data_IF_018597097976
#
_entry.id   IF_018597097976
#
_cell.length_a   1.000
_cell.length_b   1.000
_cell.length_c   1.000
_cell.angle_alpha   90.00
_cell.angle_beta   90.00
_cell.angle_gamma   90.00
#
_symmetry.space_group_name_H-M   'P 1'
#
loop_
_entity.id
_entity.type
_entity.pdbx_description
1 polymer ?
#
# COMPACT_ATOMS: atom_id res chain seq x y z
N UNK A 1 41.19 -44.88 -12.62
CA UNK A 1 41.15 -43.72 -13.10
C UNK A 1 39.54 -43.23 -12.27
N UNK A 2 39.58 -42.18 -12.37
CA UNK A 2 38.13 -40.97 -11.51
C UNK A 2 37.67 -40.30 -13.00
N UNK A 3 36.44 -40.43 -12.95
CA UNK A 3 36.11 -39.68 -13.72
C UNK A 3 35.90 -38.29 -13.67
N UNK A 4 36.40 -37.36 -14.00
CA UNK A 4 36.05 -35.59 -13.66
C UNK A 4 34.98 -35.15 -14.12
N UNK A 5 34.47 -35.61 -15.15
CA UNK A 5 32.99 -35.13 -16.01
C UNK A 5 32.42 -36.05 -16.50
N UNK A 6 31.02 -35.79 -16.84
CA UNK A 6 30.08 -36.57 -17.86
C UNK A 6 29.32 -35.90 -19.02
N UNK A 7 28.94 -36.34 -20.21
CA UNK A 7 28.73 -35.68 -20.93
C UNK A 7 27.24 -36.61 -21.65
N UNK A 8 25.89 -35.94 -21.27
CA UNK A 8 25.09 -36.45 -21.59
C UNK A 8 23.26 -36.08 -21.00
N UNK A 9 22.29 -36.09 -21.40
CA UNK A 9 21.24 -35.59 -20.95
C UNK A 9 20.98 -35.90 -19.20
N UNK A 10 21.20 -34.90 -18.63
CA UNK A 10 21.26 -35.10 -17.31
C UNK A 10 20.26 -34.05 -16.52
N UNK A 11 19.96 -34.16 -16.02
CA UNK A 11 18.76 -33.77 -15.17
C UNK A 11 18.56 -34.08 -13.81
N UNK A 12 19.27 -33.27 -12.80
CA UNK A 12 19.91 -33.54 -11.52
C UNK A 12 18.45 -32.88 -11.18
N UNK A 13 18.47 -33.60 -9.31
CA UNK A 13 17.87 -32.96 -8.65
C UNK A 13 18.27 -31.61 -7.88
N UNK A 14 17.48 -30.67 -7.61
CA UNK A 14 17.31 -29.37 -7.53
C UNK A 14 16.96 -28.45 -6.30
N UNK A 15 17.33 -29.18 -5.25
CA UNK A 15 16.48 -28.29 -3.96
C UNK A 15 16.68 -26.77 -4.09
N UNK A 16 15.74 -26.14 -3.83
CA UNK A 16 15.23 -25.02 -3.26
C UNK A 16 14.95 -24.78 -1.90
N UNK A 17 15.08 -23.48 -1.59
CA UNK A 17 14.73 -23.18 -0.26
C UNK A 17 13.67 -22.55 -0.19
N UNK A 18 12.67 -22.43 0.94
CA UNK A 18 11.47 -21.44 0.59
C UNK A 18 12.35 -20.28 1.27
N UNK A 19 12.02 -18.91 0.89
CA UNK A 19 12.62 -17.85 1.27
C UNK A 19 11.08 -17.04 1.43
N UNK A 20 11.47 -15.31 2.21
CA UNK A 20 10.39 -14.66 2.66
C UNK A 20 11.10 -13.37 1.79
N UNK A 21 9.97 -12.60 1.76
CA UNK A 21 10.47 -11.70 0.73
C UNK A 21 9.67 -10.13 1.77
N UNK A 22 10.14 -9.89 2.65
CA UNK A 22 10.11 -8.48 3.20
C UNK A 22 9.73 -7.75 2.99
N UNK A 23 8.65 -6.74 3.26
CA UNK A 23 8.32 -5.56 2.74
C UNK A 23 8.40 -4.23 4.23
N UNK A 24 9.58 -4.00 4.47
CA UNK A 24 10.02 -3.07 5.57
C UNK A 24 9.84 -1.74 5.08
N UNK A 25 9.82 -0.68 5.74
CA UNK A 25 10.14 0.72 5.40
C UNK A 25 9.13 1.43 4.62
N UNK A 26 7.73 0.92 4.68
CA UNK A 26 6.60 1.51 4.10
C UNK A 26 5.76 2.23 5.10
N UNK A 27 5.90 3.26 4.36
CA UNK A 27 4.80 4.63 5.34
C UNK A 27 3.55 3.68 6.16
N UNK A 28 3.55 4.64 6.92
CA UNK A 28 2.63 3.93 8.11
C UNK A 28 1.25 4.23 7.56
N UNK A 29 0.67 4.65 6.88
CA UNK A 29 -0.81 5.58 6.09
C UNK A 29 -0.81 4.19 4.75
N UNK A 30 0.09 3.16 4.60
CA UNK A 30 -0.53 2.22 3.78
C UNK A 30 -0.74 0.96 4.73
N UNK A 31 -0.22 0.34 6.10
CA UNK A 31 -0.76 -0.48 6.97
C UNK A 31 -2.06 -0.48 7.42
N UNK A 32 -3.39 0.33 7.50
CA UNK A 32 -4.07 0.41 7.78
C UNK A 32 -4.94 -0.97 7.16
N UNK A 33 -5.37 -1.55 7.79
CA UNK A 33 -6.13 -3.10 6.71
C UNK A 33 -7.23 -2.92 6.17
N UNK A 34 -7.71 -1.40 5.89
CA UNK A 34 -8.56 -1.31 4.64
C UNK A 34 -7.96 -0.85 3.65
N UNK A 35 -6.82 -0.21 3.67
CA UNK A 35 -6.07 0.10 2.48
C UNK A 35 -5.76 -1.14 1.24
N UNK A 36 -6.19 -0.63 0.30
CA UNK A 36 -6.12 -1.20 -1.06
C UNK A 36 -5.15 -0.49 -1.81
N UNK A 37 -4.21 -1.56 -2.52
CA UNK A 37 -3.28 -0.68 -3.52
C UNK A 37 -3.74 -2.07 -5.23
N UNK A 38 -3.38 -1.12 -6.06
CA UNK A 38 -4.02 -1.31 -7.31
C UNK A 38 -2.67 -0.55 -7.83
N UNK A 39 -1.57 -1.44 -7.69
CA UNK A 39 -0.21 -1.17 -8.92
C UNK A 39 -0.28 -1.15 -9.57
N UNK A 40 0.21 -0.45 -10.69
CA UNK A 40 0.32 -0.64 -12.29
C UNK A 40 1.19 -1.19 -12.50
N UNK A 41 2.25 -1.53 -11.99
CA UNK A 41 3.20 -2.49 -12.62
C UNK A 41 4.24 -2.34 -11.77
N UNK A 42 3.71 -3.36 -10.68
CA UNK A 42 4.50 -3.99 -9.16
C UNK A 42 5.76 -5.04 -9.90
N UNK A 43 6.92 -4.70 -9.67
CA UNK A 43 8.23 -5.86 -10.47
C UNK A 43 8.79 -6.34 -9.09
N UNK A 44 9.15 -7.57 -9.28
CA UNK A 44 9.57 -8.65 -8.64
C UNK A 44 10.95 -9.15 -9.38
N UNK A 45 12.06 -8.36 -8.79
CA UNK A 45 13.67 -9.07 -9.85
C UNK A 45 14.14 -10.07 -8.43
N UNK A 46 14.50 -11.20 -9.33
CA UNK A 46 15.16 -12.38 -9.38
C UNK A 46 16.17 -12.19 -9.73
N UNK A 47 17.12 -12.44 -9.72
CA UNK A 47 19.01 -12.82 -9.39
C UNK A 47 19.60 -14.11 -8.99
N UNK A 48 20.00 -14.36 -9.99
CA UNK A 48 20.71 -16.10 -10.07
C UNK A 48 21.64 -16.27 -10.58
N UNK A 49 22.76 -17.12 -10.25
CA UNK A 49 23.65 -17.60 -11.03
C UNK A 49 23.69 -18.73 -11.34
N UNK A 50 23.24 -19.87 -12.49
CA UNK A 50 23.15 -20.35 -12.93
C UNK A 50 24.70 -21.55 -13.57
N UNK A 51 24.79 -21.81 -12.57
CA UNK A 51 26.52 -22.79 -12.85
C UNK A 51 26.21 -23.93 -13.59
N UNK A 52 25.25 -24.29 -14.04
CA UNK A 52 24.88 -25.45 -15.45
C UNK A 52 25.26 -24.99 -16.35
N UNK A 53 25.86 -25.41 -17.23
CA UNK A 53 26.09 -25.26 -18.90
C UNK A 53 24.78 -25.52 -19.73
N UNK A 54 23.50 -26.05 -18.60
CA UNK A 54 22.02 -25.74 -19.30
C UNK A 54 21.16 -25.25 -19.03
N UNK A 55 19.79 -24.50 -19.35
CA UNK A 55 19.03 -23.65 -18.90
C UNK A 55 18.42 -24.38 -17.60
N UNK A 56 17.56 -23.74 -16.56
CA UNK A 56 17.48 -24.31 -15.75
C UNK A 56 15.55 -23.18 -16.20
N UNK A 57 14.73 -24.32 -15.85
CA UNK A 57 13.40 -23.38 -15.96
C UNK A 57 13.23 -23.62 -14.27
N UNK A 58 12.12 -22.48 -13.78
CA UNK A 58 11.97 -21.74 -12.44
C UNK A 58 10.44 -22.29 -12.65
N UNK A 59 9.52 -23.01 -11.57
CA UNK A 59 7.83 -22.60 -11.37
C UNK A 59 8.28 -22.25 -9.58
N UNK A 60 7.01 -21.21 -9.39
CA UNK A 60 7.28 -20.39 -7.71
C UNK A 60 5.79 -20.33 -7.68
N UNK A 61 5.58 -20.55 -6.24
CA UNK A 61 4.45 -20.37 -5.57
C UNK A 61 4.82 -18.99 -4.77
N UNK A 62 4.31 -18.35 -4.86
CA UNK A 62 4.01 -16.51 -4.24
C UNK A 62 3.29 -16.32 -2.75
N UNK A 63 3.22 -16.61 -2.27
CA UNK A 63 2.45 -16.49 -0.89
C UNK A 63 2.29 -15.38 0.19
N UNK A 64 1.47 -13.99 -0.08
CA UNK A 64 1.35 -13.00 0.56
C UNK A 64 0.82 -13.08 1.89
N UNK A 65 1.47 -12.81 3.38
CA UNK A 65 1.32 -13.82 4.11
C UNK A 65 0.77 -12.48 5.49
N UNK A 66 0.44 -11.98 6.39
CA UNK A 66 -0.19 -11.43 7.01
C UNK A 66 -0.48 -11.50 8.27
N UNK A 67 0.04 -11.15 9.68
CA UNK A 67 0.20 -11.62 10.85
C UNK A 67 0.16 -13.51 10.85
N UNK A 68 1.38 -13.92 9.97
CA UNK A 68 1.62 -15.34 10.47
C UNK A 68 0.15 -16.08 9.22
N UNK A 69 -0.81 -15.76 8.96
CA UNK A 69 -1.55 -16.12 7.97
C UNK A 69 -1.64 -15.84 6.22
N UNK A 70 -1.93 -16.93 5.67
CA UNK A 70 -1.99 -16.61 4.10
C UNK A 70 -3.31 -15.71 4.09
N UNK A 71 -3.13 -14.60 3.18
CA UNK A 71 -4.26 -14.13 2.22
C UNK A 71 -4.70 -14.59 1.48
N UNK A 72 -6.18 -15.41 1.84
CA UNK A 72 -6.79 -16.28 0.86
C UNK A 72 -7.07 -15.67 -0.43
N UNK A 73 -7.24 -16.09 -1.26
CA UNK A 73 -7.05 -16.42 -3.12
C UNK A 73 -6.34 -15.13 -3.59
N UNK A 74 -4.97 -14.66 -2.58
CA UNK A 74 -4.20 -13.84 -3.54
C UNK A 74 -2.49 -14.66 -3.51
N UNK A 75 -2.70 -15.57 -3.16
CA UNK A 75 -1.74 -16.30 -4.08
C UNK A 75 -1.14 -16.17 -5.59
N UNK A 76 -0.12 -16.23 -6.03
CA UNK A 76 0.76 -16.26 -7.48
C UNK A 76 1.44 -17.05 -7.65
N UNK A 77 1.34 -17.61 -8.97
CA UNK A 77 1.83 -19.15 -9.27
C UNK A 77 2.72 -18.47 -10.83
N UNK A 78 3.93 -18.83 -10.92
CA UNK A 78 4.60 -18.56 -12.10
C UNK A 78 5.24 -19.48 -12.40
N UNK A 79 5.64 -19.63 -13.75
CA UNK A 79 6.26 -20.72 -14.50
C UNK A 79 5.24 -21.74 -15.72
N UNK A 80 6.29 -22.32 -16.28
CA UNK A 80 5.49 -23.57 -16.93
C UNK A 80 4.76 -24.77 -16.28
N UNK A 81 5.35 -25.16 -15.29
CA UNK A 81 4.49 -26.18 -14.19
C UNK A 81 2.57 -25.79 -14.27
N UNK A 82 2.72 -24.08 -14.01
CA UNK A 82 0.89 -23.83 -14.08
C UNK A 82 0.46 -23.15 -14.88
N UNK A 83 1.22 -24.00 -16.31
CA UNK A 83 0.65 -23.31 -17.80
C UNK A 83 0.93 -21.49 -17.68
N UNK A 84 1.81 -21.01 -17.41
CA UNK A 84 2.38 -19.51 -17.28
C UNK A 84 3.54 -19.69 -18.26
N UNK A 85 3.93 -18.28 -18.44
CA UNK A 85 5.28 -17.93 -18.98
C UNK A 85 6.49 -18.45 -18.51
N UNK A 86 7.10 -19.13 -18.93
CA UNK A 86 7.99 -19.58 -18.41
C UNK A 86 9.21 -18.89 -17.68
N UNK A 87 9.67 -19.16 -16.32
CA UNK A 87 11.24 -18.48 -16.10
C UNK A 87 12.26 -19.56 -16.50
N UNK A 88 13.53 -18.91 -17.11
CA UNK A 88 14.26 -19.83 -17.83
C UNK A 88 15.71 -19.05 -17.38
N UNK A 89 16.49 -19.92 -16.35
CA UNK A 89 17.65 -18.90 -16.00
C UNK A 89 18.91 -19.81 -16.88
N UNK A 90 19.35 -19.20 -17.84
CA UNK A 90 20.35 -19.27 -18.81
C UNK A 90 21.43 -19.48 -18.54
N UNK A 91 22.67 -20.50 -18.50
CA UNK A 91 23.93 -20.69 -17.94
C UNK A 91 24.76 -19.11 -17.65
N UNK A 92 25.02 -18.88 -16.43
CA UNK A 92 25.98 -17.64 -15.70
C UNK A 92 24.77 -17.12 -15.06
N UNK A 93 25.18 -15.75 -15.23
CA UNK A 93 24.44 -14.68 -14.31
C UNK A 93 22.82 -14.05 -15.04
N UNK A 94 21.94 -14.34 -14.12
CA UNK A 94 20.42 -14.17 -14.25
C UNK A 94 20.03 -12.75 -14.15
N UNK A 95 19.38 -11.76 -14.21
CA UNK A 95 18.04 -10.89 -13.82
C UNK A 95 17.00 -10.99 -14.49
N UNK A 96 15.99 -11.89 -14.31
CA UNK A 96 14.37 -11.89 -14.71
C UNK A 96 13.58 -10.80 -13.63
N UNK A 97 12.65 -9.95 -14.58
CA UNK A 97 12.06 -9.19 -13.65
C UNK A 97 10.30 -9.81 -14.29
N UNK A 98 9.97 -10.16 -13.01
CA UNK A 98 8.40 -10.53 -13.09
C UNK A 98 7.63 -9.41 -12.94
N UNK A 99 7.30 -8.93 -13.63
CA UNK A 99 5.50 -7.60 -13.78
C UNK A 99 4.59 -7.79 -14.47
N UNK A 100 3.49 -7.25 -14.04
CA UNK A 100 2.08 -7.41 -14.39
C UNK A 100 2.24 -6.89 -15.74
N UNK A 101 3.20 -6.06 -16.29
CA UNK A 101 3.00 -5.85 -17.92
C UNK A 101 3.95 -6.40 -18.58
N UNK A 102 4.58 -7.32 -18.20
CA UNK A 102 5.65 -8.12 -18.43
C UNK A 102 6.58 -6.84 -19.23
N UNK A 103 7.19 -5.74 -18.73
CA UNK A 103 7.81 -4.59 -18.82
C UNK A 103 8.97 -4.29 -17.34
N UNK A 104 10.10 -3.75 -17.43
CA UNK A 104 10.58 -3.39 -16.61
C UNK A 104 11.65 -2.43 -17.10
N UNK A 105 11.89 -1.30 -16.46
CA UNK A 105 13.04 -0.05 -16.64
C UNK A 105 14.29 -0.32 -15.91
N UNK A 106 14.07 -1.57 -15.31
CA UNK A 106 15.70 -1.58 -14.29
C UNK A 106 16.77 -1.95 -15.23
N UNK A 107 17.85 -1.36 -15.29
CA UNK A 107 19.19 -2.14 -15.90
C UNK A 107 19.56 -3.19 -15.58
N UNK A 108 20.03 -3.77 -16.50
CA UNK A 108 20.72 -5.35 -16.48
C UNK A 108 19.69 -6.21 -16.41
N UNK A 109 18.41 -6.08 -16.69
CA UNK A 109 17.20 -7.33 -16.85
C UNK A 109 17.82 -7.97 -17.76
N UNK A 110 18.02 -9.73 -17.72
CA UNK A 110 17.92 -10.02 -19.12
C UNK A 110 17.07 -10.81 -19.70
N UNK A 111 15.87 -11.09 -19.01
CA UNK A 111 14.80 -11.43 -19.01
C UNK A 111 13.58 -10.67 -18.20
N UNK A 112 12.40 -10.50 -19.02
CA UNK A 112 11.09 -10.37 -18.59
C UNK A 112 9.63 -10.84 -18.54
N UNK A 113 9.20 -11.55 -17.76
CA UNK A 113 8.48 -12.40 -17.39
C UNK A 113 6.96 -11.87 -17.22
N UNK A 114 5.79 -11.71 -18.25
CA UNK A 114 4.39 -11.63 -17.68
C UNK A 114 3.69 -12.23 -16.46
N UNK A 115 3.09 -11.59 -15.35
CA UNK A 115 2.41 -12.17 -14.31
C UNK A 115 1.39 -11.36 -14.10
N UNK A 116 0.17 -11.30 -14.93
CA UNK A 116 -0.47 -10.65 -14.82
C UNK A 116 -1.58 -10.10 -12.98
N UNK A 117 -1.12 -11.22 -12.59
CA UNK A 117 -2.00 -11.66 -11.37
C UNK A 117 -0.78 -11.01 -10.32
N UNK A 118 -0.17 -10.37 -10.18
CA UNK A 118 1.18 -10.05 -9.51
C UNK A 118 0.66 -9.15 -8.50
N UNK A 119 -0.40 -8.07 -8.71
CA UNK A 119 -0.80 -7.08 -7.40
C UNK A 119 -1.38 -8.25 -6.56
N UNK A 120 -2.01 -8.86 -6.94
CA UNK A 120 -2.72 -9.80 -5.79
C UNK A 120 -1.60 -9.67 -4.43
N UNK A 121 -0.39 -10.10 -5.08
CA UNK A 121 0.32 -10.19 -3.41
C UNK A 121 0.79 -8.64 -2.78
N UNK A 122 0.27 -7.18 -3.21
CA UNK A 122 0.25 -6.40 -2.60
C UNK A 122 -0.92 -5.66 -2.68
N UNK A 123 -2.23 -6.22 -3.48
CA UNK A 123 -3.53 -5.54 -3.34
C UNK A 123 -3.84 -5.30 -1.39
N UNK A 124 -3.59 -6.05 -0.77
CA UNK A 124 -3.73 -5.88 0.81
C UNK A 124 -2.04 -6.25 0.96
N UNK A 125 -1.50 -5.19 1.67
CA UNK A 125 0.06 -5.18 2.20
C UNK A 125 0.41 -6.45 2.96
N UNK A 126 1.24 -6.94 2.54
CA UNK A 126 1.56 -7.95 3.48
C UNK A 126 2.53 -7.92 4.63
N UNK A 127 2.97 -9.00 5.49
CA UNK A 127 3.77 -8.40 6.32
C UNK A 127 4.96 -9.00 5.37
N UNK A 128 4.95 -10.25 5.39
CA UNK A 128 5.33 -11.08 3.68
C UNK A 128 4.65 -11.63 3.12
N UNK A 129 6.05 -12.02 2.06
CA UNK A 129 5.83 -12.75 0.95
C UNK A 129 6.57 -13.50 0.93
N UNK A 130 6.07 -15.11 1.37
CA UNK A 130 6.73 -16.47 1.46
C UNK A 130 6.59 -16.89 -0.30
N UNK A 131 7.85 -17.46 -0.69
CA UNK A 131 8.21 -17.69 -1.77
C UNK A 131 8.72 -19.66 -2.04
N UNK A 132 7.80 -20.30 -2.45
CA UNK A 132 8.12 -21.56 -2.63
C UNK A 132 8.71 -21.91 -4.24
N UNK A 133 10.16 -21.99 -4.69
CA UNK A 133 10.70 -22.18 -5.69
C UNK A 133 10.94 -24.05 -6.18
N UNK A 134 10.41 -23.84 -7.32
CA UNK A 134 10.61 -25.71 -7.77
C UNK A 134 11.90 -25.85 -9.60
N UNK A 135 12.61 -25.10 -9.13
CA UNK A 135 13.83 -25.44 -10.14
C UNK A 135 14.10 -26.64 -10.51
N UNK A 136 13.87 -26.83 -11.85
CA UNK A 136 13.70 -28.05 -12.52
C UNK A 136 14.63 -27.89 -14.15
N UNK A 137 15.38 -28.90 -14.37
CA UNK A 137 15.92 -29.28 -16.00
C UNK A 137 15.13 -29.52 -16.59
N UNK A 138 14.62 -29.08 -17.26
CA UNK A 138 13.41 -29.80 -18.78
C UNK A 138 13.94 -30.14 -19.82
N UNK A 139 15.63 -29.50 -20.09
CA UNK A 139 16.18 -29.52 -21.49
C UNK A 139 16.87 -31.21 -21.91
N UNK A 140 16.56 -31.91 -23.15
CA UNK A 140 17.11 -33.08 -23.59
C UNK A 140 18.56 -33.15 -24.26
N UNK A 141 18.81 -32.03 -24.55
CA UNK A 141 19.75 -31.47 -24.95
C UNK A 141 21.65 -32.25 -24.02
N UNK A 142 22.69 -32.47 -24.82
CA UNK A 142 23.65 -33.33 -23.92
C UNK A 142 24.21 -32.05 -23.67
N UNK A 143 24.80 -31.61 -22.54
CA UNK A 143 25.25 -30.79 -21.63
C UNK A 143 26.80 -31.40 -21.13
N UNK A 144 27.86 -31.08 -20.38
CA UNK A 144 29.16 -31.50 -19.68
C UNK A 144 28.71 -31.19 -18.08
N UNK A 145 28.55 -32.17 -17.30
CA UNK A 145 28.71 -32.06 -15.63
C UNK A 145 30.43 -32.51 -15.11
N UNK A 146 31.01 -31.22 -14.52
CA UNK A 146 31.85 -31.59 -13.74
C UNK A 146 31.38 -32.66 -12.25
N UNK A 147 32.40 -33.31 -12.11
CA UNK A 147 32.12 -34.67 -11.29
C UNK A 147 32.86 -34.20 -9.81
N UNK A 148 32.20 -34.31 -8.55
CA UNK A 148 32.71 -34.30 -6.90
C UNK A 148 32.82 -33.15 -6.87
N UNK A 149 32.18 -32.06 -7.13
CA UNK A 149 31.75 -30.84 -6.83
C UNK A 149 30.82 -30.78 -6.67
N UNK A 150 29.89 -29.60 -5.20
CA UNK A 150 28.42 -29.47 -5.32
C UNK A 150 28.50 -28.42 -6.17
N UNK A 151 26.98 -28.39 -6.98
CA UNK A 151 26.80 -27.02 -7.68
C UNK A 151 26.29 -26.20 -6.82
N UNK A 152 25.93 -25.01 -6.56
CA UNK A 152 25.36 -24.28 -5.75
C UNK A 152 24.66 -22.79 -6.81
N UNK A 153 23.36 -22.95 -6.31
CA UNK A 153 23.07 -21.28 -7.24
C UNK A 153 22.56 -20.23 -6.28
N UNK A 154 23.49 -19.60 -5.92
CA UNK A 154 23.66 -18.15 -5.33
C UNK A 154 22.42 -16.91 -5.80
N UNK A 155 21.45 -17.35 -5.15
CA UNK A 155 20.36 -16.19 -5.80
C UNK A 155 19.77 -15.12 -4.73
N UNK A 156 19.49 -13.94 -5.06
CA UNK A 156 18.68 -12.62 -4.36
C UNK A 156 17.48 -12.13 -5.21
N UNK A 157 16.55 -11.05 -4.18
CA UNK A 157 15.78 -10.68 -4.85
C UNK A 157 15.89 -9.01 -4.70
N UNK A 158 15.10 -8.39 -5.58
CA UNK A 158 15.02 -7.17 -5.37
C UNK A 158 13.17 -6.83 -5.59
N UNK A 159 12.65 -5.89 -5.10
CA UNK A 159 11.24 -5.78 -5.36
C UNK A 159 11.01 -4.29 -5.20
N UNK A 160 10.39 -3.84 -6.50
CA UNK A 160 10.09 -2.44 -6.91
C UNK A 160 9.02 -2.35 -6.58
N UNK A 161 7.88 -1.50 -5.81
CA UNK A 161 6.84 -1.70 -5.72
C UNK A 161 6.57 0.43 -6.32
N UNK A 162 6.21 0.31 -7.84
CA UNK A 162 6.50 2.00 -7.85
C UNK A 162 4.52 2.24 -7.24
N UNK A 163 4.86 3.08 -6.54
CA UNK A 163 3.80 3.85 -5.79
C UNK A 163 2.69 4.92 -6.48
N UNK A 164 2.66 4.20 -8.00
CA UNK A 164 1.65 4.93 -8.72
C UNK A 164 0.82 4.02 -8.73
N UNK A 165 -0.64 4.33 -8.88
CA UNK A 165 -1.51 3.82 -8.31
C UNK A 165 -3.06 3.75 -10.04
N UNK A 166 -3.33 3.08 -9.56
CA UNK A 166 -4.63 2.71 -10.69
C UNK A 166 -6.05 3.08 -9.80
N UNK A 167 -7.38 2.84 -10.24
CA UNK A 167 -8.38 3.94 -10.25
C UNK A 167 -9.17 2.81 -9.09
N UNK A 168 -8.25 1.77 -8.11
CA UNK A 168 -9.22 1.13 -7.20
C UNK A 168 -8.32 1.53 -6.04
N UNK A 169 -7.30 2.27 -6.13
CA UNK A 169 -6.90 2.36 -4.45
C UNK A 169 -8.22 2.97 -3.12
N UNK A 170 -7.56 2.31 -2.19
CA UNK A 170 -8.03 2.81 -1.20
C UNK A 170 -7.09 2.91 -0.35
N UNK A 171 -6.61 4.22 0.06
CA UNK A 171 -5.73 4.70 1.13
C UNK A 171 -6.12 5.57 2.69
N UNK A 172 -5.85 5.05 3.79
CA UNK A 172 -6.57 5.28 4.42
C UNK A 172 -5.69 6.22 6.00
N UNK A 173 -5.91 7.87 5.46
CA UNK A 173 -5.56 8.47 6.38
C UNK A 173 -6.39 8.91 7.82
N UNK A 174 -5.67 8.55 9.43
CA UNK A 174 -6.19 9.02 10.69
C UNK A 174 -5.24 9.71 11.14
N UNK A 175 -6.50 10.84 11.77
CA UNK A 175 -5.86 11.59 12.28
C UNK A 175 -6.89 12.42 13.62
N UNK A 176 -6.03 12.97 14.10
CA UNK A 176 -7.12 13.86 15.53
C UNK A 176 -6.96 15.38 15.61
N UNK A 177 -7.64 15.98 15.81
CA UNK A 177 -7.44 17.50 16.60
C UNK A 177 -7.51 17.37 18.00
N UNK A 178 -6.86 17.22 18.70
CA UNK A 178 -6.79 17.40 20.55
C UNK A 178 -6.79 18.83 21.27
N UNK A 179 -7.30 18.44 22.40
CA UNK A 179 -7.05 19.70 23.54
C UNK A 179 -8.27 20.63 23.49
N UNK A 180 -8.93 20.30 22.67
CA UNK A 180 -10.08 21.48 22.14
C UNK A 180 -11.02 21.78 23.52
N UNK A 181 -11.26 20.94 24.55
CA UNK A 181 -11.74 20.91 25.44
C UNK A 181 -11.66 22.53 26.03
N UNK A 182 -10.02 22.86 26.30
CA UNK A 182 -9.65 23.86 26.52
C UNK A 182 -10.43 25.10 26.33
N UNK A 183 -10.51 25.50 25.07
CA UNK A 183 -10.99 26.37 24.45
C UNK A 183 -12.71 26.67 24.20
N UNK A 184 -13.27 25.49 24.47
CA UNK A 184 -14.31 25.26 24.41
C UNK A 184 -15.54 25.07 25.26
N UNK A 185 -15.09 24.41 26.70
CA UNK A 185 -15.49 24.32 28.01
C UNK A 185 -16.48 25.49 28.52
N UNK A 186 -16.01 26.55 28.03
CA UNK A 186 -16.65 28.35 28.74
C UNK A 186 -18.04 28.42 27.79
N UNK A 187 -18.07 27.56 26.58
CA UNK A 187 -19.08 27.71 26.05
C UNK A 187 -20.25 27.25 26.44
N UNK A 188 -20.29 26.17 27.88
CA UNK A 188 -21.24 25.65 28.46
C UNK A 188 -22.79 26.89 28.51
N UNK A 189 -22.21 27.97 28.88
CA UNK A 189 -22.98 29.65 29.20
C UNK A 189 -24.03 29.33 28.07
N UNK A 190 -23.45 29.44 26.87
CA UNK A 190 -24.49 29.22 25.59
C UNK A 190 -24.64 28.45 25.19
N UNK A 191 -26.30 29.07 24.73
CA UNK A 191 -27.26 27.60 24.41
C UNK A 191 -27.22 27.72 22.59
N UNK A 192 -26.09 26.69 22.33
CA UNK A 192 -25.68 26.08 20.93
C UNK A 192 -26.11 24.99 20.87
N UNK A 193 -26.97 25.07 19.33
CA UNK A 193 -27.53 23.42 18.66
C UNK A 193 -26.85 23.13 17.60
N UNK A 194 -25.96 24.48 16.72
CA UNK A 194 -25.14 23.81 15.78
C UNK A 194 -23.78 24.66 15.69
N UNK A 195 -22.92 24.26 15.34
CA UNK A 195 -21.44 24.65 14.93
C UNK A 195 -20.98 23.98 13.44
N UNK A 196 -20.06 24.95 13.15
CA UNK A 196 -19.08 23.76 11.79
C UNK A 196 -18.32 24.31 12.09
N UNK A 197 -17.68 23.21 11.97
CA UNK A 197 -15.94 23.04 12.05
C UNK A 197 -15.43 23.37 10.24
N UNK A 198 -14.82 24.40 9.68
CA UNK A 198 -14.06 24.36 8.90
C UNK A 198 -12.60 24.47 8.98
N UNK A 199 -12.43 23.31 8.08
CA UNK A 199 -10.72 23.28 8.05
C UNK A 199 -10.36 23.57 6.45
N UNK A 200 -8.96 23.92 6.80
CA UNK A 200 -8.75 24.67 5.42
C UNK A 200 -7.21 23.36 5.07
N UNK A 201 -6.95 22.60 4.43
CA UNK A 201 -6.45 21.48 4.25
C UNK A 201 -5.35 21.75 3.14
N UNK A 202 -3.91 22.00 3.25
CA UNK A 202 -3.34 22.01 1.96
C UNK A 202 -2.69 20.45 1.63
N UNK A 203 -2.03 20.26 0.29
CA UNK A 203 -2.37 18.83 0.19
C UNK A 203 -1.19 18.23 -1.03
N UNK A 204 -0.17 17.92 -0.93
CA UNK A 204 0.90 17.89 -1.63
C UNK A 204 1.16 16.69 -2.64
N UNK A 205 0.43 15.50 -1.76
CA UNK A 205 0.22 14.13 -2.77
C UNK A 205 -0.69 14.00 -3.61
N UNK A 206 -0.25 13.18 -4.28
CA UNK A 206 -1.26 12.89 -5.93
C UNK A 206 -2.29 12.09 -5.75
N UNK A 207 -3.04 12.44 -4.33
CA UNK A 207 -4.38 11.70 -4.17
C UNK A 207 -5.38 12.86 -3.44
N UNK A 208 -6.31 12.43 -4.56
CA UNK A 208 -7.88 13.15 -4.01
C UNK A 208 -8.13 12.37 -2.73
N UNK A 209 -8.34 13.13 -1.90
CA UNK A 209 -9.03 12.55 -0.43
C UNK A 209 -10.77 12.74 -0.08
N UNK A 210 -11.36 11.71 0.35
CA UNK A 210 -12.72 12.29 0.80
C UNK A 210 -12.60 12.10 2.46
N UNK A 211 -13.23 12.85 2.87
CA UNK A 211 -14.04 12.48 4.54
C UNK A 211 -15.20 12.47 4.01
N UNK A 212 -15.53 11.68 4.90
CA UNK A 212 -17.51 11.09 5.43
C UNK A 212 -17.84 11.25 6.60
N UNK A 213 -19.02 11.75 6.86
CA UNK A 213 -19.09 12.04 8.44
C UNK A 213 -19.36 10.98 8.81
N UNK A 214 -19.43 9.91 8.56
CA UNK A 214 -19.27 8.73 9.55
C UNK A 214 -17.69 8.24 9.53
N UNK A 215 -17.09 8.69 9.26
CA UNK A 215 -15.40 8.56 9.21
C UNK A 215 -14.34 9.94 10.04
N UNK A 216 -15.82 10.30 11.13
CA UNK A 216 -15.64 11.56 12.15
C UNK A 216 -15.93 10.95 13.33
N UNK A 217 -15.46 10.91 14.16
CA UNK A 217 -15.72 10.75 15.77
C UNK A 217 -15.52 11.84 16.63
N UNK A 218 -16.46 12.69 17.22
CA UNK A 218 -16.49 13.98 18.13
C UNK A 218 -16.47 13.11 19.91
N UNK A 219 -15.56 13.74 20.08
CA UNK A 219 -14.69 12.34 21.80
C UNK A 219 -14.80 13.80 22.51
N UNK A 220 -14.95 13.34 23.73
CA UNK A 220 -14.84 13.99 25.11
C UNK A 220 -13.27 13.83 25.74
N UNK A 221 -13.34 14.43 27.00
CA UNK A 221 -12.08 14.87 28.02
C UNK A 221 -11.36 13.08 28.11
N UNK A 222 -12.32 12.42 28.57
CA UNK A 222 -12.60 11.12 28.64
C UNK A 222 -12.21 9.83 27.49
N UNK A 223 -12.64 10.19 26.33
CA UNK A 223 -12.13 9.52 25.18
C UNK A 223 -13.40 8.99 25.05
N UNK A 224 -14.62 9.51 25.42
CA UNK A 224 -15.88 8.53 25.08
C UNK A 224 -16.37 9.28 23.71
N UNK A 225 -16.74 8.27 22.90
CA UNK A 225 -17.70 9.31 21.83
C UNK A 225 -18.65 9.88 22.18
N UNK A 226 -19.35 11.21 21.64
CA UNK A 226 -20.18 11.73 22.14
C UNK A 226 -21.12 11.51 20.68
N UNK A 227 -21.74 10.35 21.26
CA UNK A 227 -23.10 9.65 19.96
C UNK A 227 -24.50 10.60 19.64
N UNK A 228 -24.42 11.16 20.37
CA UNK A 228 -25.50 12.05 20.37
C UNK A 228 -25.41 13.48 19.63
N UNK A 229 -24.60 13.73 18.83
CA UNK A 229 -23.24 15.06 18.03
C UNK A 229 -23.96 14.58 16.67
N UNK A 230 -24.79 14.80 15.99
CA UNK A 230 -24.88 14.20 14.52
C UNK A 230 -24.05 15.12 13.76
N UNK A 231 -23.39 14.70 12.36
CA UNK A 231 -22.24 15.07 11.96
C UNK A 231 -22.69 14.85 10.37
N UNK A 232 -22.84 16.36 9.78
CA UNK A 232 -23.07 16.14 8.51
C UNK A 232 -21.64 17.06 7.95
N UNK A 233 -21.45 16.74 6.30
CA UNK A 233 -20.44 17.35 5.49
C UNK A 233 -21.28 18.12 5.13
N UNK A 234 -21.19 19.26 4.19
CA UNK A 234 -21.52 20.37 3.43
C UNK A 234 -20.87 20.01 1.79
N UNK A 235 -22.27 19.90 0.84
CA UNK A 235 -22.05 19.08 -0.56
C UNK A 235 -21.00 20.14 -0.85
N UNK A 236 -20.03 19.34 -2.19
CA UNK A 236 -18.75 19.67 -2.82
C UNK A 236 -17.42 20.19 -1.62
N UNK A 237 -17.77 19.83 -0.18
CA UNK A 237 -17.31 20.13 0.55
C UNK A 237 -16.03 19.45 1.53
N UNK A 238 -16.42 17.78 0.81
CA UNK A 238 -16.08 16.93 1.43
C UNK A 238 -14.59 16.09 0.84
N UNK A 239 -14.15 17.16 -0.32
CA UNK A 239 -12.68 16.12 -0.55
C UNK A 239 -11.87 17.66 -0.60
N UNK A 240 -10.37 16.84 -0.43
CA UNK A 240 -9.20 17.24 -0.22
C UNK A 240 -8.73 17.12 -2.07
N UNK A 241 -8.59 17.93 -2.60
CA UNK A 241 -8.18 18.03 -4.05
C UNK A 241 -6.91 17.22 -4.25
N UNK A 242 -6.28 16.31 -5.05
CA UNK A 242 -5.01 15.81 -5.33
C UNK A 242 -3.75 16.99 -5.85
N UNK A 243 -2.28 17.17 -5.26
CA UNK A 243 -1.39 17.47 -5.89
C UNK A 243 -1.10 16.50 -7.41
N UNK A 244 -1.30 17.66 -8.93
CA UNK A 244 -1.22 16.76 -9.97
C UNK A 244 0.24 16.50 -10.50
N UNK A 245 0.87 17.16 -9.92
CA UNK A 245 2.60 16.94 -10.02
C UNK A 245 2.93 16.07 -8.88
N UNK A 246 2.48 16.17 -7.91
CA UNK A 246 2.99 15.49 -6.63
C UNK A 246 4.15 16.32 -5.65
N UNK A 247 3.94 17.72 -6.49
CA UNK A 247 5.12 18.64 -5.94
C UNK A 247 4.03 20.04 -5.26
N UNK A 248 3.61 20.28 -6.03
CA UNK A 248 2.64 21.34 -6.12
C UNK A 248 1.66 21.41 -5.11
N UNK A 249 1.49 21.75 -3.69
CA UNK A 249 0.13 21.55 -2.90
C UNK A 249 -1.04 22.53 -3.50
N UNK A 250 -2.11 21.53 -3.23
CA UNK A 250 -3.31 22.29 -3.38
C UNK A 250 -4.32 22.52 -2.36
N UNK A 251 -4.63 23.50 -1.97
CA UNK A 251 -5.58 23.74 -0.90
C UNK A 251 -6.91 23.49 -1.23
N UNK A 252 -7.60 22.94 -0.38
CA UNK A 252 -8.72 22.65 -0.18
C UNK A 252 -9.73 23.38 0.87
N UNK A 253 -10.98 23.49 1.09
CA UNK A 253 -11.90 23.65 2.15
C UNK A 253 -12.80 22.21 2.59
N UNK A 254 -12.61 21.53 4.12
CA UNK A 254 -13.77 21.06 4.37
C UNK A 254 -14.42 21.71 5.19
N UNK A 255 -16.12 21.08 5.28
CA UNK A 255 -16.69 21.90 6.06
C UNK A 255 -17.61 20.72 6.91
N UNK A 256 -17.73 20.48 8.15
CA UNK A 256 -18.41 19.37 9.43
C UNK A 256 -19.05 20.37 10.00
N UNK A 257 -20.89 20.31 10.02
CA UNK A 257 -21.60 20.07 10.44
C UNK A 257 -22.00 19.49 11.66
N UNK A 258 -21.80 20.26 12.37
CA UNK A 258 -22.72 19.06 13.92
C UNK A 258 -23.60 19.96 14.52
N UNK A 259 -24.70 19.08 14.19
CA UNK A 259 -25.82 19.41 15.70
C UNK A 259 -26.24 18.33 16.50
N UNK A 260 -26.52 18.90 17.67
CA UNK A 260 -26.78 18.37 19.01
C UNK A 260 -28.10 18.99 19.74
N UNK A 261 -29.12 18.02 20.03
CA UNK A 261 -30.40 18.85 21.16
C UNK A 261 -29.09 19.35 22.83
N UNK A 262 -28.28 18.28 22.40
CA UNK A 262 -27.38 18.99 24.20
C UNK A 262 -27.06 19.83 23.40
N UNK A 263 -27.52 21.59 24.34
CA UNK A 263 -27.38 23.29 24.15
C UNK A 263 -25.82 23.17 24.33
N UNK A 264 -24.89 22.22 25.18
CA UNK A 264 -23.77 22.39 26.46
C UNK A 264 -22.69 21.76 25.37
N UNK A 265 -23.09 20.85 24.15
CA UNK A 265 -22.19 19.77 23.61
C UNK A 265 -20.99 20.31 23.13
N UNK A 266 -20.50 21.16 22.70
CA UNK A 266 -19.27 21.72 22.31
C UNK A 266 -18.43 22.13 23.86
N UNK A 267 -18.77 22.23 24.87
CA UNK A 267 -18.21 22.80 25.75
C UNK A 267 -17.32 20.94 26.33
N UNK A 268 -18.21 20.07 25.70
CA UNK A 268 -17.49 18.56 26.25
C UNK A 268 -16.83 17.79 25.11
N UNK A 269 -16.46 18.42 23.78
CA UNK A 269 -15.95 18.27 22.60
C UNK A 269 -14.39 18.46 23.78
N UNK A 270 -13.51 17.25 23.56
CA UNK A 270 -12.10 17.18 23.28
C UNK A 270 -10.96 17.10 22.23
N UNK A 271 -11.53 16.35 21.67
CA UNK A 271 -10.84 15.22 20.46
C UNK A 271 -11.97 15.56 19.46
N UNK A 272 -11.17 15.70 17.80
CA UNK A 272 -12.41 15.34 16.69
C UNK A 272 -11.29 14.59 16.23
N UNK A 273 -11.30 13.30 15.56
CA UNK A 273 -11.13 12.22 15.25
C UNK A 273 -11.56 11.86 13.78
N UNK A 274 -10.61 11.80 12.73
CA UNK A 274 -10.85 12.01 11.26
C UNK A 274 -10.39 10.62 10.56
N UNK A 275 -10.95 10.08 9.28
CA UNK A 275 -10.48 9.44 8.50
C UNK A 275 -10.48 9.80 7.28
N UNK A 276 -9.84 10.28 6.50
CA UNK A 276 -9.57 10.52 5.16
C UNK A 276 -9.57 9.07 4.49
N UNK A 277 -10.34 8.90 3.11
CA UNK A 277 -9.92 7.55 2.14
C UNK A 277 -9.47 8.47 1.27
N UNK A 278 -8.66 7.81 0.28
CA UNK A 278 -8.16 8.21 -1.00
C UNK A 278 -9.71 8.07 -2.07
N UNK A 279 -9.56 8.74 -2.90
CA UNK A 279 -10.80 8.39 -3.74
C UNK A 279 -9.90 9.02 -5.78
N UNK A 280 -10.91 8.32 -6.77
CA UNK A 280 -9.99 7.81 -7.97
C UNK A 280 -9.77 9.34 -8.44
N UNK A 281 -8.45 10.45 -8.36
CA UNK A 281 -8.22 11.41 -9.22
C UNK A 281 -7.87 12.04 -10.66
N UNK A 282 -7.05 12.43 -10.78
CA UNK A 282 -6.79 13.11 -12.00
C UNK A 282 -5.15 12.73 -12.16
N UNK A 283 -4.40 12.66 -11.15
CA UNK A 283 -2.93 12.40 -11.03
C UNK A 283 -2.28 10.67 -11.27
N UNK A 284 -3.04 10.37 -12.92
CA UNK A 284 -2.45 8.91 -13.05
C UNK A 284 -1.08 8.91 -13.25
N UNK A 285 -0.02 8.20 -12.80
CA UNK A 285 1.09 7.85 -12.85
C UNK A 285 2.23 8.98 -12.51
N UNK A 286 1.63 9.68 -10.87
CA UNK A 286 2.56 10.27 -10.29
C UNK A 286 2.94 9.62 -8.93
N UNK A 287 3.96 9.12 -8.48
CA UNK A 287 4.21 8.32 -7.78
C UNK A 287 4.15 9.17 -6.02
N UNK A 288 4.14 8.81 -4.95
CA UNK A 288 4.24 8.79 -3.98
C UNK A 288 5.45 8.95 -3.72
N UNK A 289 5.93 10.07 -2.48
CA UNK A 289 7.20 10.31 -2.70
C UNK A 289 7.28 10.67 -0.98
N UNK A 290 8.22 10.42 -0.14
CA UNK A 290 8.84 10.69 1.31
C UNK A 290 8.30 12.62 1.38
N UNK A 291 8.73 13.61 0.45
CA UNK A 291 8.67 14.82 0.66
C UNK A 291 7.31 15.35 0.35
N UNK A 292 6.01 14.22 0.05
CA UNK A 292 5.02 14.65 -0.03
C UNK A 292 4.04 14.86 1.01
N UNK A 293 3.05 15.66 1.66
CA UNK A 293 2.33 16.23 3.08
C UNK A 293 0.87 16.29 2.38
N UNK A 294 0.62 16.34 3.41
CA UNK A 294 -1.08 16.86 3.84
C UNK A 294 -1.26 17.39 5.35
N UNK A 295 -1.24 18.85 5.17
CA UNK A 295 -1.54 19.98 5.87
C UNK A 295 -2.49 20.78 6.70
N UNK A 296 -3.36 20.32 7.84
CA UNK A 296 -4.28 21.24 8.14
C UNK A 296 -3.28 22.84 8.66
N UNK A 297 -3.94 23.55 7.70
CA UNK A 297 -3.09 25.37 7.87
C UNK A 297 -4.28 26.13 8.67
N UNK A 298 -5.75 25.57 8.56
CA UNK A 298 -6.59 26.36 9.28
C UNK A 298 -7.59 25.38 9.79
N UNK A 299 -7.86 25.82 11.17
CA UNK A 299 -9.11 25.24 11.81
C UNK A 299 -9.99 25.99 12.56
N UNK A 300 -11.27 26.43 12.00
CA UNK A 300 -12.04 27.45 12.30
C UNK A 300 -13.61 27.15 13.34
N UNK A 301 -13.88 27.17 13.84
CA UNK A 301 -15.25 27.33 14.53
C UNK A 301 -16.21 28.25 14.08
N UNK A 302 -17.26 27.75 13.45
CA UNK A 302 -18.07 28.92 13.35
C UNK A 302 -19.44 28.48 13.77
N UNK A 303 -20.69 29.37 14.24
CA UNK A 303 -21.90 28.68 14.75
C UNK A 303 -23.08 29.67 14.18
N UNK A 304 -23.47 28.87 13.46
CA UNK A 304 -24.67 29.54 12.36
C UNK A 304 -25.75 30.33 13.18
N UNK A 305 -26.35 31.15 13.01
CA UNK A 305 -27.46 31.63 13.90
C UNK A 305 -27.24 33.07 15.09
N UNK A 306 -26.09 33.29 15.26
CA UNK A 306 -25.58 33.53 16.36
C UNK A 306 -25.95 32.92 17.99
N UNK A 307 -25.83 33.71 18.92
CA UNK A 307 -25.34 33.08 20.26
C UNK A 307 -26.76 33.66 20.94
N UNK A 308 -27.31 32.99 21.77
CA UNK A 308 -28.02 33.37 22.29
C UNK A 308 -28.00 33.06 24.49
N UNK A 309 -27.27 34.19 24.66
CA UNK A 309 -26.69 33.89 26.10
C UNK A 309 -27.35 34.38 27.42
N UNK A 310 -28.08 33.39 28.35
CA UNK A 310 -28.65 33.70 29.33
C UNK A 310 -27.83 34.54 30.70
N UNK A 311 -28.15 36.00 30.68
CA UNK A 311 -27.48 36.92 31.34
C UNK A 311 -27.91 36.92 33.11
N UNK A 312 -28.53 35.99 33.50
CA UNK A 312 -29.46 35.60 34.86
C UNK A 312 -28.73 34.43 35.67
#
# INVERSE_FOLDING_TARGET
>A
MTANSVTGVIQPEIKAETTNIELNDLPDFLKDEETRMDITNPVILLRAENQLETPVEVDAVLTPMKGNAQIDGKEVKVGSGYGKTPVVLASGKNVIALSRTGECTIEGVTSNVKVEDINNLLETIPDDIEVDLQPVVRNEDYYTAELGRAYEMPSSYEVDVPLSFEQNLNIVYNDSVQDLNKDLNDLDKVILKKANVLLTVDNAIPLKLQLKPENVLIKDVYGNELTAVKKTIEEDKQYVTESTDGEKPVTSELVLNLTSEDTAFLSKIDRICFKLTAVPGSATGVPLKDTQWLKVTSIKLSVPGGVNVDLN
#
